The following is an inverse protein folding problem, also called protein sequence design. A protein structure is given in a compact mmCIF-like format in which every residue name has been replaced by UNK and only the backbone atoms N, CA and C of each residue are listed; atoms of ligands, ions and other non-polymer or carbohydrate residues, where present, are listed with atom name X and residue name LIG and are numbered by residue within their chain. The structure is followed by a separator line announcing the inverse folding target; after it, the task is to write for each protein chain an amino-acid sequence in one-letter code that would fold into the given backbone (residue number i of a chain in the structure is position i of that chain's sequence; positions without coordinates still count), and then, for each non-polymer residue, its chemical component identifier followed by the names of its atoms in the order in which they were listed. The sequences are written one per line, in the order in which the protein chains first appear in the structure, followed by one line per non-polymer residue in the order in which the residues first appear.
data_IF_693677394393
#
_entry.id   IF_693677394393
#
_cell.length_a   1.000
_cell.length_b   1.000
_cell.length_c   1.000
_cell.angle_alpha   90.00
_cell.angle_beta   90.00
_cell.angle_gamma   90.00
#
_symmetry.space_group_name_H-M   'P 1'
#
loop_
_entity.id
_entity.type
_entity.pdbx_description
1 polymer ?
#
# COMPACT_ATOMS: atom_id res chain seq x y z
N UNK A 1 -23.45 -15.24 -3.67
CA UNK A 1 -22.12 -15.76 -3.02
C UNK A 1 -21.26 -14.78 -4.82
N UNK A 2 -20.64 -14.37 -4.51
CA UNK A 2 -19.65 -13.33 -5.47
C UNK A 2 -18.65 -13.99 -5.87
N UNK A 3 -18.34 -13.63 -7.56
CA UNK A 3 -17.18 -14.42 -8.10
C UNK A 3 -16.18 -14.93 -7.70
N UNK A 4 -15.53 -14.13 -6.62
CA UNK A 4 -13.99 -14.41 -6.08
C UNK A 4 -14.22 -15.58 -4.81
N UNK A 5 -15.23 -15.87 -4.65
CA UNK A 5 -15.87 -16.45 -3.90
C UNK A 5 -15.99 -17.61 -3.79
N UNK A 6 -16.60 -17.86 -5.35
CA UNK A 6 -17.22 -19.21 -6.32
C UNK A 6 -15.37 -19.67 -6.85
N UNK A 7 -14.49 -18.67 -7.24
CA UNK A 7 -12.93 -18.87 -8.02
C UNK A 7 -12.63 -19.78 -6.45
N UNK A 8 -12.97 -19.29 -5.10
CA UNK A 8 -12.07 -19.51 -4.25
C UNK A 8 -12.44 -21.06 -3.93
N UNK A 9 -13.32 -21.47 -4.02
CA UNK A 9 -14.48 -22.94 -3.99
C UNK A 9 -13.98 -23.72 -4.50
N UNK A 10 -14.02 -22.99 -6.47
CA UNK A 10 -13.82 -23.95 -7.26
C UNK A 10 -12.26 -24.55 -6.95
N UNK A 11 -11.24 -24.23 -6.98
CA UNK A 11 -9.66 -24.19 -7.00
C UNK A 11 -9.29 -24.34 -5.32
N UNK A 12 -10.28 -24.52 -4.33
CA UNK A 12 -9.76 -24.58 -2.69
C UNK A 12 -8.82 -26.09 -2.57
N UNK A 13 -9.07 -27.19 -3.44
CA UNK A 13 -7.94 -28.27 -3.43
C UNK A 13 -6.92 -27.88 -3.76
N UNK A 14 -7.17 -27.58 -4.50
CA UNK A 14 -5.75 -27.20 -5.78
C UNK A 14 -4.54 -26.10 -4.94
N UNK A 15 -5.65 -24.94 -4.44
CA UNK A 15 -4.69 -24.20 -3.65
C UNK A 15 -4.34 -24.71 -2.14
N UNK A 16 -4.94 -25.68 -1.54
CA UNK A 16 -4.22 -26.49 -0.58
C UNK A 16 -3.13 -27.35 -0.74
N UNK A 17 -3.33 -28.25 -1.61
CA UNK A 17 -2.78 -29.30 -1.75
C UNK A 17 -1.69 -28.95 -3.16
N UNK A 18 -1.48 -28.41 -3.73
CA UNK A 18 -0.52 -28.13 -4.88
C UNK A 18 0.24 -26.82 -4.91
N UNK A 19 -0.70 -26.06 -4.27
CA UNK A 19 -0.20 -24.04 -4.20
C UNK A 19 0.74 -24.23 -2.91
N UNK A 20 0.14 -24.85 -1.84
CA UNK A 20 0.64 -25.61 -0.26
C UNK A 20 0.78 -23.67 0.17
N UNK A 21 0.09 -22.69 0.25
CA UNK A 21 0.39 -21.79 0.92
C UNK A 21 0.32 -21.57 2.34
N UNK A 22 0.75 -20.30 2.82
CA UNK A 22 1.08 -19.97 3.98
C UNK A 22 -0.20 -20.26 5.21
N UNK A 23 -0.19 -20.97 6.22
CA UNK A 23 -1.83 -21.29 7.10
C UNK A 23 -2.39 -20.14 7.10
N UNK A 24 -1.99 -19.07 6.93
CA UNK A 24 -2.60 -17.14 7.45
C UNK A 24 -3.17 -17.06 6.30
N UNK A 25 -2.95 -17.99 4.78
CA UNK A 25 -3.07 -17.08 3.44
C UNK A 25 -4.50 -18.21 3.46
N UNK A 26 -4.62 -19.73 3.74
CA UNK A 26 -5.82 -20.73 3.99
C UNK A 26 -6.43 -19.92 4.79
N UNK A 27 -6.44 -19.80 5.99
CA UNK A 27 -7.48 -19.24 6.94
C UNK A 27 -8.25 -17.54 6.79
N UNK A 28 -7.41 -16.97 5.81
CA UNK A 28 -8.00 -15.74 4.89
C UNK A 28 -9.04 -16.28 4.12
N UNK A 29 -8.20 -17.35 2.88
CA UNK A 29 -9.35 -17.85 1.66
C UNK A 29 -10.42 -18.47 2.95
N UNK A 30 -10.92 -19.31 3.60
CA UNK A 30 -11.68 -19.50 4.39
C UNK A 30 -12.94 -18.40 4.71
N UNK A 31 -12.21 -17.63 5.55
CA UNK A 31 -13.11 -16.33 5.63
C UNK A 31 -13.63 -16.00 4.61
N UNK A 32 -13.03 -15.55 3.38
CA UNK A 32 -13.54 -15.22 2.60
C UNK A 32 -14.47 -16.09 2.11
N UNK A 33 -14.43 -17.03 1.57
CA UNK A 33 -15.45 -18.22 0.93
C UNK A 33 -16.66 -18.22 1.76
N UNK A 34 -16.90 -18.07 2.98
CA UNK A 34 -17.94 -18.27 4.00
C UNK A 34 -18.73 -16.79 4.57
N UNK A 35 -17.79 -15.50 3.91
CA UNK A 35 -18.26 -14.11 4.47
C UNK A 35 -19.69 -14.06 3.93
N UNK A 36 -20.42 -13.72 4.80
CA UNK A 36 -21.77 -13.13 4.58
C UNK A 36 -22.49 -14.69 4.59
N UNK A 37 -22.17 -16.15 5.28
CA UNK A 37 -23.30 -17.14 5.41
C UNK A 37 -24.14 -16.71 6.74
N UNK A 38 -25.51 -16.86 6.63
CA UNK A 38 -26.66 -16.34 7.53
C UNK A 38 -26.09 -17.26 8.47
N UNK A 39 -25.43 -18.61 8.56
CA UNK A 39 -25.00 -19.97 10.13
C UNK A 39 -24.25 -19.02 10.72
N UNK A 40 -23.35 -18.07 10.41
CA UNK A 40 -22.52 -17.58 11.22
C UNK A 40 -23.14 -16.34 11.61
N UNK A 41 -24.53 -15.79 11.56
CA UNK A 41 -25.22 -15.32 12.67
C UNK A 41 -25.07 -13.58 11.50
N UNK A 42 -25.63 -12.98 12.34
CA UNK A 42 -26.20 -11.26 12.01
C UNK A 42 -27.14 -10.88 12.26
N UNK A 43 -27.26 -9.75 11.89
CA UNK A 43 -28.33 -8.30 12.52
C UNK A 43 -29.70 -8.30 11.86
N UNK A 44 -30.45 -8.25 12.90
CA UNK A 44 -32.14 -8.11 12.65
C UNK A 44 -32.01 -6.24 12.62
N UNK A 45 -32.36 -5.50 11.34
CA UNK A 45 -32.54 -4.85 11.11
C UNK A 45 -34.44 -3.89 11.09
N UNK A 46 -34.83 -3.42 11.92
CA UNK A 46 -36.48 -3.14 11.58
C UNK A 46 -36.62 -1.73 11.36
N UNK A 47 -37.22 -0.99 10.76
CA UNK A 47 -37.93 0.19 10.23
C UNK A 47 -38.68 0.70 11.40
N UNK A 48 -38.74 1.17 12.08
CA UNK A 48 -39.70 2.14 12.99
C UNK A 48 -40.76 2.57 12.51
N UNK A 49 -40.67 3.35 11.45
CA UNK A 49 -41.31 3.85 10.44
C UNK A 49 -42.54 2.89 9.21
N UNK A 50 -41.73 2.31 8.45
CA UNK A 50 -42.44 1.45 7.81
C UNK A 50 -42.60 -0.15 8.88
N UNK A 51 -42.08 -0.70 9.56
CA UNK A 51 -41.89 -1.85 9.93
C UNK A 51 -41.08 -3.26 9.18
N UNK A 52 -40.67 -2.31 8.33
CA UNK A 52 -39.71 -3.52 7.53
C UNK A 52 -38.52 -4.10 8.38
N UNK A 53 -38.22 -5.17 7.82
CA UNK A 53 -37.41 -5.89 9.02
C UNK A 53 -36.09 -6.45 7.74
N UNK A 54 -34.80 -6.53 8.06
CA UNK A 54 -33.90 -6.33 7.25
C UNK A 54 -32.97 -7.05 8.06
N UNK A 55 -32.63 -8.45 7.58
CA UNK A 55 -31.05 -9.90 7.92
C UNK A 55 -30.21 -9.18 7.53
N UNK A 56 -29.26 -8.65 7.90
CA UNK A 56 -27.67 -8.67 7.65
C UNK A 56 -27.07 -9.39 8.07
N UNK A 57 -26.15 -10.81 7.40
CA UNK A 57 -25.07 -11.22 7.86
C UNK A 57 -24.08 -10.85 8.04
N UNK A 58 -23.35 -11.19 9.62
CA UNK A 58 -21.91 -10.96 9.32
C UNK A 58 -21.30 -11.18 8.69
N UNK A 59 -20.04 -10.03 8.47
CA UNK A 59 -19.31 -9.88 7.36
C UNK A 59 -17.32 -11.05 7.85
N UNK A 60 -16.57 -11.08 6.98
CA UNK A 60 -15.57 -11.79 7.47
C UNK A 60 -14.39 -11.10 8.02
N UNK A 61 -14.32 -9.71 7.77
CA UNK A 61 -13.84 -8.48 7.93
C UNK A 61 -11.84 -9.22 7.40
N UNK A 62 -12.05 -10.08 6.38
CA UNK A 62 -10.77 -10.33 5.96
C UNK A 62 -10.21 -9.34 4.97
N UNK A 63 -9.12 -8.35 5.02
CA UNK A 63 -8.41 -8.35 3.69
C UNK A 63 -8.71 -8.97 2.46
N UNK A 64 -8.43 -9.98 2.17
CA UNK A 64 -8.55 -10.90 1.24
C UNK A 64 -9.89 -10.53 0.26
N UNK A 65 -11.11 -10.50 1.39
CA UNK A 65 -12.71 -10.26 1.11
C UNK A 65 -12.89 -8.72 0.03
N UNK A 66 -13.18 -8.50 -0.95
CA UNK A 66 -13.28 -7.60 -1.83
C UNK A 66 -14.34 -6.77 -0.91
N UNK A 67 -15.65 -7.23 -0.65
CA UNK A 67 -16.86 -6.81 0.26
C UNK A 67 -15.77 -5.96 1.14
N UNK A 68 -15.34 -6.47 1.96
CA UNK A 68 -15.16 -6.19 3.53
C UNK A 68 -13.66 -5.10 3.26
N UNK A 69 -12.48 -5.63 2.19
CA UNK A 69 -11.46 -4.63 2.01
C UNK A 69 -11.95 -3.64 2.02
N UNK A 70 -13.06 -3.52 0.72
CA UNK A 70 -14.17 -2.41 0.20
C UNK A 70 -14.35 -1.10 1.10
N UNK A 71 -14.75 -1.81 1.98
CA UNK A 71 -15.31 -1.05 3.41
C UNK A 71 -14.26 -0.44 4.13
N UNK A 72 -13.45 -1.29 5.02
CA UNK A 72 -12.58 -1.43 5.14
C UNK A 72 -11.54 0.19 5.09
N UNK A 73 -10.91 -0.26 3.48
CA UNK A 73 -10.24 1.02 2.85
C UNK A 73 -10.85 2.55 2.70
N UNK A 74 -12.48 2.42 2.77
CA UNK A 74 -13.01 3.68 2.55
C UNK A 74 -13.01 4.39 4.36
N UNK A 75 -13.08 3.50 4.82
CA UNK A 75 -13.33 4.43 6.48
C UNK A 75 -12.45 4.41 7.09
N UNK A 76 -11.06 3.63 6.75
CA UNK A 76 -9.83 4.30 6.99
C UNK A 76 -9.46 5.49 6.30
N UNK A 77 -9.74 5.63 5.13
CA UNK A 77 -9.11 6.51 4.14
C UNK A 77 -9.80 7.93 4.67
N UNK A 78 -11.28 7.84 5.10
CA UNK A 78 -12.11 8.65 5.37
C UNK A 78 -11.57 9.14 6.78
N UNK A 79 -10.72 7.83 7.72
CA UNK A 79 -9.92 8.49 9.02
C UNK A 79 -8.85 9.44 8.66
N UNK A 80 -8.28 8.52 8.15
CA UNK A 80 -7.13 9.24 7.72
C UNK A 80 -7.01 10.72 6.95
N UNK A 81 -8.14 11.42 6.30
CA UNK A 81 -8.98 12.51 5.44
C UNK A 81 -8.59 13.73 6.58
N UNK A 82 -9.17 13.48 7.45
CA UNK A 82 -9.23 14.42 8.71
C UNK A 82 -7.97 14.72 9.25
N UNK A 83 -6.89 13.68 9.21
CA UNK A 83 -5.54 13.94 9.71
C UNK A 83 -4.95 14.63 8.76
N UNK A 84 -5.16 14.97 7.55
CA UNK A 84 -4.49 15.79 6.38
C UNK A 84 -4.50 17.42 7.01
N UNK A 85 -3.41 17.94 6.71
CA UNK A 85 -3.23 19.63 6.39
C UNK A 85 -3.82 20.13 5.41
N UNK A 86 -4.49 21.58 5.19
CA UNK A 86 -4.98 21.56 4.26
C UNK A 86 -3.84 22.74 3.47
N UNK A 87 -3.08 21.95 2.57
CA UNK A 87 -2.12 22.46 2.01
C UNK A 87 -1.90 21.40 0.35
N UNK A 88 -1.46 21.70 -0.55
CA UNK A 88 -1.04 20.93 -1.73
C UNK A 88 -0.26 20.11 -1.40
N UNK A 89 -0.37 18.72 -1.80
CA UNK A 89 0.44 17.74 -2.00
C UNK A 89 0.70 16.92 -3.01
N UNK A 90 1.71 16.12 -3.19
CA UNK A 90 2.73 15.10 -4.04
C UNK A 90 2.43 14.12 -3.81
N UNK A 91 1.95 13.18 -5.10
CA UNK A 91 2.04 11.68 -5.06
C UNK A 91 3.38 11.44 -5.47
N UNK A 92 4.08 10.85 -4.54
CA UNK A 92 5.70 10.26 -4.63
C UNK A 92 5.36 8.40 -4.92
N UNK A 93 5.83 7.78 -6.28
CA UNK A 93 6.06 6.49 -6.32
C UNK A 93 7.38 6.07 -6.03
N UNK A 94 8.01 5.29 -5.16
CA UNK A 94 8.85 5.14 -4.88
C UNK A 94 9.00 3.40 -4.79
N UNK A 95 9.80 3.21 -6.53
CA UNK A 95 9.65 1.58 -6.98
C UNK A 95 11.44 1.57 -6.48
N UNK A 96 11.78 -0.13 -6.51
CA UNK A 96 12.98 -0.59 -6.19
C UNK A 96 12.97 -1.58 -7.28
N UNK A 97 14.64 -1.41 -7.77
CA UNK A 97 14.97 -3.08 -8.68
C UNK A 97 14.57 -3.86 -8.73
N UNK A 98 14.16 -4.63 -9.85
CA UNK A 98 13.61 -6.04 -9.79
C UNK A 98 14.49 -7.26 -9.13
N UNK A 99 15.81 -7.26 -8.98
CA UNK A 99 16.59 -7.94 -8.31
C UNK A 99 16.59 -7.79 -6.95
N UNK A 100 16.03 -6.69 -6.49
CA UNK A 100 15.78 -6.56 -4.57
C UNK A 100 14.54 -7.16 -4.73
N UNK A 101 13.52 -7.34 -5.60
CA UNK A 101 11.87 -7.90 -4.81
C UNK A 101 12.20 -9.19 -4.22
N UNK A 102 13.23 -10.14 -4.31
CA UNK A 102 13.16 -11.22 -4.06
C UNK A 102 13.58 -11.59 -2.66
N UNK A 103 14.35 -10.53 -1.91
CA UNK A 103 14.47 -10.35 -0.68
C UNK A 103 13.41 -9.93 -0.09
N UNK A 104 12.67 -9.14 -0.45
CA UNK A 104 11.28 -9.28 0.59
C UNK A 104 10.49 -10.07 0.08
N UNK A 105 10.56 -10.77 -0.72
CA UNK A 105 9.37 -11.56 -0.88
C UNK A 105 9.69 -12.57 0.61
N UNK A 106 11.07 -13.17 0.45
CA UNK A 106 11.61 -14.47 1.55
C UNK A 106 11.85 -13.87 2.52
N UNK A 107 12.13 -12.85 2.85
CA UNK A 107 12.06 -11.88 4.32
C UNK A 107 11.34 -10.98 4.09
N UNK A 108 9.80 -11.09 4.71
CA UNK A 108 8.63 -9.93 4.83
C UNK A 108 9.03 -8.53 5.90
N UNK A 109 10.15 -9.50 7.04
CA UNK A 109 10.35 -7.97 7.67
C UNK A 109 11.55 -7.14 7.07
N UNK A 110 12.06 -7.06 5.91
CA UNK A 110 12.77 -6.04 5.10
C UNK A 110 11.86 -5.05 4.68
N UNK A 111 10.35 -5.35 4.44
CA UNK A 111 9.22 -4.22 3.95
C UNK A 111 9.93 -3.30 5.20
N UNK A 112 10.06 -3.00 6.21
CA UNK A 112 10.05 -2.10 7.21
C UNK A 112 11.09 -1.11 6.40
N UNK A 113 11.95 -1.61 5.91
CA UNK A 113 13.19 -0.72 5.31
C UNK A 113 12.80 -0.01 4.03
N UNK A 114 12.15 -0.03 3.30
CA UNK A 114 11.41 0.23 2.52
C UNK A 114 10.86 1.80 2.85
N UNK A 115 9.82 1.70 3.82
CA UNK A 115 9.31 2.74 4.91
C UNK A 115 10.56 3.54 5.54
N UNK A 116 11.03 3.48 6.30
CA UNK A 116 12.66 3.80 6.56
C UNK A 116 13.04 4.58 5.65
N UNK A 117 13.80 3.49 4.50
CA UNK A 117 14.22 4.64 3.21
C UNK A 117 13.45 5.83 2.82
N UNK A 118 12.50 5.63 2.92
CA UNK A 118 11.22 6.98 2.43
C UNK A 118 11.27 7.81 3.25
N UNK A 119 11.25 7.57 4.36
CA UNK A 119 11.34 8.85 5.41
C UNK A 119 12.83 9.27 5.74
N UNK A 120 14.07 8.51 5.67
CA UNK A 120 14.64 9.08 5.92
C UNK A 120 15.48 9.85 4.72
N UNK A 121 14.85 9.38 3.66
CA UNK A 121 14.71 10.36 2.15
C UNK A 121 14.59 11.89 2.24
N UNK A 122 13.00 11.53 2.29
CA UNK A 122 11.89 12.92 2.30
C UNK A 122 12.55 13.60 3.54
N UNK A 123 12.96 13.63 4.98
CA UNK A 123 13.55 14.19 5.96
C UNK A 123 14.55 14.91 5.68
N UNK A 124 15.85 14.12 5.06
CA UNK A 124 17.07 14.72 4.46
C UNK A 124 16.71 15.97 3.73
N UNK A 125 15.99 15.67 2.74
CA UNK A 125 15.46 16.53 1.09
C UNK A 125 15.13 17.75 2.04
N UNK A 126 13.96 17.97 3.09
CA UNK A 126 13.60 18.83 3.28
C UNK A 126 14.36 19.51 4.22
N UNK A 127 15.27 18.91 5.19
CA UNK A 127 16.84 19.52 5.98
C UNK A 127 17.50 20.51 5.25
N UNK A 128 18.13 19.58 3.55
CA UNK A 128 18.53 20.12 2.90
C UNK A 128 18.24 21.55 2.21
N UNK A 129 16.99 21.64 2.31
CA UNK A 129 16.39 23.25 1.79
C UNK A 129 16.07 23.79 2.52
N UNK A 130 16.77 24.14 4.11
CA UNK A 130 16.84 25.02 4.85
C UNK A 130 17.53 24.30 6.23
N UNK A 131 18.86 23.91 5.97
CA UNK A 131 19.88 23.66 7.00
C UNK A 131 20.01 23.79 8.05
N UNK A 132 19.56 25.53 8.47
CA UNK A 132 19.07 26.13 9.42
C UNK A 132 18.19 26.50 10.83
N UNK A 133 17.36 25.72 10.08
CA UNK A 133 15.90 25.45 10.88
C UNK A 133 15.49 24.33 10.72
N UNK A 134 14.74 23.46 11.28
CA UNK A 134 14.58 22.05 10.93
C UNK A 134 13.24 22.35 10.22
N UNK A 135 13.03 21.94 9.39
CA UNK A 135 11.90 22.08 7.86
C UNK A 135 11.47 20.81 8.09
N UNK A 136 10.40 20.71 8.55
CA UNK A 136 9.70 19.31 8.51
C UNK A 136 8.40 19.44 8.18
N UNK A 137 8.33 18.55 6.52
CA UNK A 137 7.12 18.02 5.70
C UNK A 137 6.19 17.25 6.59
N UNK A 138 4.72 16.94 6.56
CA UNK A 138 3.73 15.89 6.59
C UNK A 138 4.13 15.18 5.62
N UNK A 139 3.93 14.04 5.76
CA UNK A 139 3.97 12.70 4.74
C UNK A 139 3.17 11.27 4.90
N UNK A 140 2.52 10.39 4.66
CA UNK A 140 1.72 9.51 4.88
C UNK A 140 2.69 8.35 3.56
N UNK A 141 3.11 7.30 3.89
CA UNK A 141 3.81 6.09 3.48
C UNK A 141 2.90 4.69 3.38
N UNK A 142 2.74 4.25 2.30
CA UNK A 142 1.89 2.87 2.07
C UNK A 142 2.37 2.15 0.82
N UNK A 143 2.84 0.61 1.37
CA UNK A 143 3.10 -0.63 1.05
C UNK A 143 2.20 -0.75 -0.13
N UNK A 144 2.69 -0.81 -1.00
CA UNK A 144 2.04 -1.37 -2.14
C UNK A 144 2.87 -2.79 -2.56
N UNK A 145 2.28 -4.34 -2.74
CA UNK A 145 3.17 -5.21 -2.83
C UNK A 145 2.86 -5.89 -4.39
N UNK A 146 2.50 -5.33 -5.46
CA UNK A 146 1.89 -5.83 -6.74
C UNK A 146 1.88 -4.66 -8.04
N UNK A 147 2.26 -4.88 -8.74
CA UNK A 147 1.73 -3.77 -9.91
C UNK A 147 0.80 -3.61 -10.45
N UNK A 148 0.64 -3.42 -11.62
CA UNK A 148 -0.61 -3.25 -12.46
C UNK A 148 -0.58 -5.03 -13.00
N UNK A 149 0.21 -5.53 -13.26
CA UNK A 149 -0.19 -6.95 -13.41
C UNK A 149 0.28 -7.42 -12.10
N UNK A 150 -0.58 -8.69 -11.34
CA UNK A 150 -0.94 -8.63 -10.06
C UNK A 150 0.82 -9.95 -9.82
N UNK A 151 1.86 -9.02 -10.27
CA UNK A 151 2.90 -9.86 -9.96
C UNK A 151 4.08 -9.06 -8.73
N UNK A 152 4.19 -9.99 -8.37
CA UNK A 152 5.03 -9.54 -7.01
C UNK A 152 5.74 -7.66 -7.31
N UNK A 153 5.67 -7.08 -6.48
CA UNK A 153 6.31 -5.62 -6.69
C UNK A 153 6.47 -4.85 -5.53
N UNK A 154 7.16 -4.64 -4.20
CA UNK A 154 6.90 -4.20 -3.33
C UNK A 154 7.39 -2.55 -3.27
N UNK A 155 6.46 -1.83 -2.77
CA UNK A 155 6.81 -0.16 -3.51
C UNK A 155 6.12 0.28 -2.67
N UNK A 156 6.61 1.78 -2.55
CA UNK A 156 5.95 2.78 -1.56
C UNK A 156 5.31 3.68 -2.38
N UNK A 157 3.90 4.48 -2.06
CA UNK A 157 3.26 5.22 -2.20
C UNK A 157 3.26 6.18 -0.83
N UNK A 158 3.60 7.27 -1.36
CA UNK A 158 3.79 8.23 -0.64
C UNK A 158 2.87 9.82 -0.15
N UNK A 159 2.33 9.92 0.50
CA UNK A 159 1.55 11.55 -0.13
C UNK A 159 2.13 12.66 1.19
N UNK A 160 3.27 13.66 0.30
CA UNK A 160 3.88 14.59 0.76
C UNK A 160 3.16 16.48 0.93
N UNK A 161 3.28 16.61 2.14
CA UNK A 161 2.59 18.09 1.93
C UNK A 161 4.18 18.97 0.38
N UNK A 162 3.17 19.98 0.11
CA UNK A 162 4.33 20.73 -0.78
C UNK A 162 4.42 22.15 -0.25
N UNK A 163 5.42 21.53 1.31
CA UNK A 163 5.76 22.34 1.86
C UNK A 163 6.10 21.49 3.46
N UNK A 164 6.17 22.59 4.80
CA UNK A 164 6.30 22.13 5.69
C UNK A 164 6.08 23.17 6.92
N UNK A 165 6.83 22.87 8.07
CA UNK A 165 7.02 24.11 9.43
C UNK A 165 8.50 23.98 9.78
N UNK A 166 9.01 25.23 9.93
CA UNK A 166 10.30 25.11 10.70
C UNK A 166 10.37 25.86 12.40
N UNK A 167 11.49 25.58 12.90
CA UNK A 167 11.13 25.94 14.11
C UNK A 167 11.00 27.48 14.94
N UNK A 168 10.65 28.41 13.76
CA UNK A 168 10.05 29.38 13.76
C UNK A 168 8.45 29.56 13.67
N UNK A 169 7.66 28.50 13.52
CA UNK A 169 6.45 28.55 13.02
C UNK A 169 6.11 28.97 11.55
N UNK A 170 6.93 29.12 11.17
CA UNK A 170 6.63 29.59 9.62
C UNK A 170 6.44 28.47 8.50
N UNK A 171 5.16 28.45 7.90
CA UNK A 171 4.78 27.46 7.26
C UNK A 171 5.67 27.99 5.32
N UNK A 172 6.52 27.45 5.18
CA UNK A 172 7.20 27.05 3.93
C UNK A 172 6.71 26.14 2.61
N UNK A 173 6.27 27.01 1.40
CA UNK A 173 5.86 25.99 0.45
C UNK A 173 7.38 25.70 -0.52
N UNK A 174 6.99 24.03 -1.02
CA UNK A 174 8.33 23.76 -1.79
C UNK A 174 7.40 23.12 -3.15
N UNK A 175 7.69 23.62 -3.99
CA UNK A 175 7.21 23.52 -5.39
C UNK A 175 7.49 22.55 -6.38
N UNK A 176 9.15 22.62 -6.37
CA UNK A 176 9.92 21.84 -6.72
C UNK A 176 11.13 20.71 -6.19
N UNK A 177 10.94 19.43 -6.26
CA UNK A 177 11.42 18.50 -6.03
C UNK A 177 12.08 17.62 -7.02
N UNK A 178 13.35 17.82 -6.80
CA UNK A 178 15.02 17.18 -7.52
C UNK A 178 14.63 15.36 -7.91
N UNK A 179 13.82 14.82 -8.32
CA UNK A 179 13.67 13.78 -8.90
C UNK A 179 14.99 12.52 -8.50
N UNK A 180 15.85 13.00 -9.48
CA UNK A 180 17.73 12.50 -9.63
C UNK A 180 18.02 12.12 -8.28
N UNK A 181 17.86 13.76 -7.28
CA UNK A 181 18.42 13.37 -5.43
C UNK A 181 17.39 12.05 -5.06
N UNK A 182 16.23 12.43 -5.00
CA UNK A 182 15.24 11.20 -4.80
C UNK A 182 15.30 9.91 -4.52
N UNK A 183 15.50 9.60 -6.14
CA UNK A 183 16.04 8.27 -6.48
C UNK A 183 16.92 7.89 -6.15
N UNK A 184 18.21 9.08 -6.24
CA UNK A 184 19.65 8.26 -6.21
C UNK A 184 19.64 8.34 -4.52
N UNK A 185 19.25 9.13 -3.53
CA UNK A 185 19.18 8.87 -2.50
C UNK A 185 18.40 7.68 -1.73
N UNK A 186 17.31 7.42 -2.37
CA UNK A 186 16.80 6.07 -1.75
C UNK A 186 17.10 5.41 -2.57
N UNK A 187 17.97 4.60 -3.26
CA UNK A 187 18.46 3.61 -3.91
C UNK A 187 20.13 3.72 -2.65
N UNK A 188 20.61 4.86 -2.32
CA UNK A 188 21.51 5.00 -1.57
C UNK A 188 21.44 4.24 -0.22
N UNK A 189 20.37 4.97 0.40
CA UNK A 189 19.78 4.63 2.01
C UNK A 189 19.08 3.20 1.70
N UNK A 190 18.24 2.84 0.96
CA UNK A 190 17.31 1.43 0.93
C UNK A 190 19.06 0.41 0.86
N UNK A 191 19.64 0.43 -0.07
CA UNK A 191 20.91 -0.77 -0.33
C UNK A 191 21.46 -0.90 1.22
N UNK A 192 21.87 0.37 1.50
CA UNK A 192 22.66 0.49 2.87
C UNK A 192 21.86 0.14 4.26
N UNK A 193 20.92 0.05 4.73
CA UNK A 193 19.90 -0.56 5.11
C UNK A 193 19.74 -1.98 4.73
N UNK A 194 19.61 -2.75 3.81
CA UNK A 194 19.19 -3.48 2.96
C UNK A 194 21.07 -4.56 3.43
N UNK A 195 21.68 -3.83 3.27
CA UNK A 195 23.53 -4.43 3.63
C UNK A 195 23.56 -5.00 5.21
N UNK A 196 22.94 -3.45 5.95
CA UNK A 196 22.79 -3.93 7.74
C UNK A 196 22.18 -4.93 7.83
N UNK A 197 20.62 -5.31 7.39
CA UNK A 197 19.89 -6.50 7.72
C UNK A 197 20.14 -7.80 7.08
N UNK A 198 20.62 -7.81 6.04
CA UNK A 198 20.88 -9.52 5.56
C UNK A 198 22.30 -9.69 5.92
N UNK A 199 23.61 -8.62 5.76
CA UNK A 199 24.73 -8.69 6.08
C UNK A 199 25.95 -9.32 4.97
N UNK A 200 27.02 -9.29 5.16
CA UNK A 200 28.10 -9.70 4.37
C UNK A 200 27.72 -9.64 2.67
N UNK A 201 26.87 -10.91 3.03
CA UNK A 201 26.13 -11.77 1.48
C UNK A 201 25.99 -10.47 0.59
N UNK A 202 25.01 -9.61 0.65
CA UNK A 202 24.11 -8.21 -0.03
C UNK A 202 25.14 -7.81 -0.82
N UNK A 203 26.63 -7.86 -0.45
CA UNK A 203 27.51 -7.07 -0.88
C UNK A 203 27.65 -6.92 -2.61
N UNK A 204 27.90 -8.16 -2.65
CA UNK A 204 28.07 -8.73 -3.90
C UNK A 204 26.17 -8.11 -5.28
N UNK A 205 25.35 -7.93 -4.65
CA UNK A 205 23.76 -7.47 -4.86
C UNK A 205 24.32 -6.14 -4.81
N UNK A 206 24.43 -5.78 -3.84
CA UNK A 206 24.23 -4.24 -3.84
C UNK A 206 25.50 -3.49 -4.86
N UNK A 207 26.32 -4.24 -5.08
CA UNK A 207 27.26 -3.68 -5.94
C UNK A 207 26.73 -3.94 -7.20
N UNK A 208 26.46 -4.50 -8.04
CA UNK A 208 25.40 -4.80 -9.09
C UNK A 208 24.48 -4.30 -9.24
N UNK A 209 23.47 -3.70 -8.42
CA UNK A 209 22.30 -2.38 -8.45
C UNK A 209 22.81 -1.31 -8.55
N UNK A 210 24.16 -0.85 -8.35
CA UNK A 210 24.51 0.70 -8.61
C UNK A 210 24.94 0.35 -10.13
N UNK A 211 26.05 -0.72 -10.79
CA UNK A 211 26.17 -1.01 -11.78
C UNK A 211 25.61 -1.23 -13.51
N UNK A 212 25.02 -1.99 -12.77
CA UNK A 212 23.78 -2.73 -14.17
C UNK A 212 23.08 -1.77 -14.55
N UNK A 213 21.70 -1.33 -13.43
CA UNK A 213 20.35 -0.79 -13.01
C UNK A 213 20.23 0.84 -13.21
N UNK A 214 20.75 1.74 -14.23
CA UNK A 214 20.93 3.18 -13.52
C UNK A 214 19.34 3.66 -13.38
N UNK A 215 18.79 3.17 -13.66
CA UNK A 215 17.07 3.47 -13.59
C UNK A 215 16.08 2.24 -13.26
N UNK A 216 16.53 1.11 -11.96
CA UNK A 216 15.86 0.20 -12.01
C UNK A 216 15.50 1.14 -10.54
N UNK A 217 15.53 1.92 -9.60
CA UNK A 217 14.61 2.54 -8.90
C UNK A 217 14.44 3.83 -9.55
N UNK A 218 13.00 4.19 -9.23
CA UNK A 218 12.29 5.40 -10.10
C UNK A 218 11.62 5.71 -8.84
N UNK A 219 11.36 6.87 -9.12
CA UNK A 219 10.63 7.91 -8.12
C UNK A 219 9.47 9.16 -8.71
N UNK A 220 8.58 8.54 -9.51
CA UNK A 220 7.03 9.29 -10.00
C UNK A 220 7.07 10.33 -8.93
N UNK A 221 6.35 11.17 -9.39
CA UNK A 221 6.10 12.37 -8.49
C UNK A 221 4.78 13.36 -9.43
N UNK A 222 3.40 12.79 -9.22
CA UNK A 222 2.68 13.87 -9.62
C UNK A 222 2.12 14.81 -8.59
N UNK A 223 1.94 16.37 -9.32
CA UNK A 223 1.24 16.66 -8.60
C UNK A 223 -0.22 16.63 -8.37
N UNK A 224 -1.14 17.07 -7.22
CA UNK A 224 -2.33 16.52 -6.80
C UNK A 224 -2.85 17.82 -6.04
N UNK A 225 -4.01 18.06 -6.63
CA UNK A 225 -4.74 19.35 -6.33
C UNK A 225 -5.52 18.49 -5.07
N UNK A 226 -5.17 19.66 -3.49
CA UNK A 226 -5.41 19.39 -1.91
C UNK A 226 -7.45 19.62 -2.57
N UNK A 227 -7.91 18.86 -3.17
CA UNK A 227 -9.48 18.85 -2.62
C UNK A 227 -9.30 17.19 -1.98
N UNK A 228 -10.06 17.40 -0.61
CA UNK A 228 -10.08 16.07 0.63
C UNK A 228 -10.68 14.73 -0.20
N UNK A 229 -11.47 15.39 -1.21
CA UNK A 229 -12.42 14.08 -1.88
C UNK A 229 -11.50 13.54 -2.82
N UNK A 230 -10.37 13.90 -3.33
CA UNK A 230 -9.05 13.57 -4.10
C UNK A 230 -8.51 12.99 -3.92
N UNK A 231 -7.96 13.45 -2.45
CA UNK A 231 -6.49 12.55 -1.40
C UNK A 231 -8.09 11.45 -0.80
N UNK A 232 -8.95 11.25 -0.29
CA UNK A 232 -9.90 10.35 -0.17
C UNK A 232 -9.51 9.12 -1.28
N UNK A 233 -10.10 9.58 -2.33
CA UNK A 233 -10.18 8.53 -3.29
C UNK A 233 -8.77 8.35 -3.91
N UNK A 234 -7.44 8.91 -3.40
CA UNK A 234 -6.40 8.59 -3.45
C UNK A 234 -5.95 7.68 -2.71
N UNK A 235 -6.09 7.78 -1.35
CA UNK A 235 -5.99 7.18 -0.01
C UNK A 235 -6.45 5.87 -0.10
N UNK A 236 -8.07 5.69 -0.48
CA UNK A 236 -8.77 4.94 -0.65
C UNK A 236 -8.61 4.05 -1.79
N UNK A 237 -7.88 4.00 -3.23
CA UNK A 237 -7.15 3.32 -3.75
C UNK A 237 -6.23 2.39 -3.68
N UNK A 238 -4.98 3.00 -2.50
CA UNK A 238 -3.96 2.75 -2.64
C UNK A 238 -3.79 1.82 -0.56
N UNK A 239 -4.71 2.17 0.17
CA UNK A 239 -4.82 1.30 1.32
C UNK A 239 -5.83 0.48 1.42
N UNK A 240 -5.52 -1.20 1.69
CA UNK A 240 -6.44 -1.74 1.63
C UNK A 240 -7.25 -2.37 0.92
N UNK A 241 -7.02 -2.15 -0.42
CA UNK A 241 -7.85 -3.07 -1.67
C UNK A 241 -7.19 -4.54 -1.48
N UNK A 242 -8.64 -5.32 -1.82
CA UNK A 242 -8.15 -6.74 -2.40
C UNK A 242 -6.97 -6.48 -3.88
N UNK A 243 -6.95 -7.79 -4.10
CA UNK A 243 -5.82 -7.96 -5.45
C UNK A 243 -6.54 -7.21 -5.96
N UNK A 244 -7.68 -8.17 -6.59
CA UNK A 244 -8.19 -7.87 -8.15
C UNK A 244 -9.63 -7.39 -7.27
N UNK A 245 -10.23 -6.19 -7.99
CA UNK A 245 -11.39 -5.64 -7.54
C UNK A 245 -12.39 -6.61 -8.30
N UNK A 246 -13.68 -6.87 -7.80
CA UNK A 246 -14.93 -7.24 -8.26
C UNK A 246 -15.24 -6.85 -9.50
N UNK A 247 -15.06 -5.54 -10.05
CA UNK A 247 -15.53 -4.55 -11.11
C UNK A 247 -14.39 -5.02 -11.91
N UNK A 248 -13.22 -5.48 -12.21
CA UNK A 248 -12.07 -6.32 -13.11
C UNK A 248 -12.64 -7.36 -13.31
N UNK A 249 -13.50 -8.18 -12.97
CA UNK A 249 -13.60 -9.65 -13.91
C UNK A 249 -14.90 -9.62 -14.39
N UNK A 250 -14.78 -9.83 -15.59
CA UNK A 250 -16.11 -9.90 -16.46
C UNK A 250 -16.45 -10.66 -16.95
N UNK A 251 -16.12 -11.94 -16.53
CA UNK A 251 -16.50 -13.19 -16.77
C UNK A 251 -15.49 -14.16 -15.70
N UNK A 252 -16.14 -15.31 -15.68
CA UNK A 252 -15.51 -16.37 -14.66
C UNK A 252 -16.28 -17.93 -15.87
N UNK A 253 -15.59 -18.62 -16.28
CA UNK A 253 -16.26 -19.77 -16.36
C UNK A 253 -15.75 -21.47 -16.33
N UNK A 254 -15.07 -21.28 -14.91
CA UNK A 254 -14.82 -22.10 -14.12
C UNK A 254 -13.82 -22.83 -14.36
N UNK A 255 -12.53 -22.55 -15.54
CA UNK A 255 -11.52 -22.85 -16.07
C UNK A 255 -9.99 -22.24 -15.96
N UNK A 256 -9.02 -23.21 -15.43
CA UNK A 256 -7.53 -22.74 -15.50
C UNK A 256 -7.20 -21.88 -16.41
#
# INVERSE_FOLDING_TARGET
MNVIQKMLRDYYEIIEYDIKPRPVVMENIDKVINCGDPSYGGAMYGCPHCGNLKFVPFRCHSKFCPSCGAKYSNDRSTAMSFKLIQCTHRHLVFTIDESLRRFFLEDRTLLNCLFEAVSDVIKEYFFSLNKSKNFVPGFICVLHTFGRPPGWNPHIHCLLTEGGFSDDGVWRKVTYFNYSYLRKSFQTVLLNKLEKRIGPSFKKMKAAVYHRDRNGFYVYAKPNLCDPKSIIKYVSRYLGRPVIALSRIDSYDGRW
#
